data_IF_591244782746
#
_entry.id   IF_591244782746
#
_cell.length_a   1.000
_cell.length_b   1.000
_cell.length_c   1.000
_cell.angle_alpha   90.00
_cell.angle_beta   90.00
_cell.angle_gamma   90.00
#
_symmetry.space_group_name_H-M   'P 1'
#
loop_
_entity.id
_entity.type
_entity.pdbx_description
1 polymer ?
#
# COMPACT_ATOMS: atom_id res chain seq x y z
N UNK A 1 14.42 -29.52 21.67
CA UNK A 1 14.27 -29.46 20.76
C UNK A 1 15.41 -28.82 20.06
N UNK A 2 16.10 -29.90 19.12
CA UNK A 2 17.38 -29.55 18.58
C UNK A 2 17.20 -28.28 17.62
N UNK A 3 17.85 -27.43 17.78
CA UNK A 3 18.16 -26.38 16.71
C UNK A 3 18.85 -26.73 15.51
N UNK A 4 18.11 -27.55 14.30
CA UNK A 4 18.78 -27.72 13.28
C UNK A 4 20.31 -27.12 12.87
N UNK A 5 21.38 -27.19 12.81
CA UNK A 5 22.15 -26.64 12.06
C UNK A 5 21.62 -25.71 10.71
N UNK A 6 21.38 -24.52 10.66
CA UNK A 6 20.72 -23.73 9.41
C UNK A 6 22.24 -24.11 8.59
N UNK A 7 22.05 -24.82 7.47
CA UNK A 7 23.02 -24.89 6.54
C UNK A 7 22.76 -23.65 5.92
N UNK A 8 23.99 -23.07 6.01
CA UNK A 8 24.01 -22.01 5.08
C UNK A 8 24.15 -22.03 3.51
N UNK A 9 22.91 -21.61 2.87
CA UNK A 9 22.66 -22.18 1.20
C UNK A 9 23.90 -21.17 0.56
N UNK A 10 24.59 -21.85 0.06
CA UNK A 10 26.10 -21.11 -0.78
C UNK A 10 25.94 -20.19 -1.47
N UNK A 11 24.62 -20.10 -1.78
CA UNK A 11 24.60 -18.87 -2.24
C UNK A 11 23.77 -17.34 -2.06
N UNK A 12 23.35 -17.68 -0.66
CA UNK A 12 22.61 -16.89 0.45
C UNK A 12 23.17 -15.48 0.55
N UNK A 13 23.07 -14.00 0.39
CA UNK A 13 23.70 -13.06 0.69
C UNK A 13 23.76 -13.10 2.09
N UNK A 14 24.78 -12.00 2.59
CA UNK A 14 24.83 -11.33 4.06
C UNK A 14 23.35 -10.61 4.13
N UNK A 15 22.76 -10.72 5.28
CA UNK A 15 21.53 -9.38 5.30
C UNK A 15 22.09 -7.66 5.12
N UNK A 16 23.00 -7.14 5.03
CA UNK A 16 24.03 -6.32 4.18
C UNK A 16 23.88 -6.17 3.14
N UNK A 17 24.01 -7.14 2.51
CA UNK A 17 24.36 -7.52 0.83
C UNK A 17 22.75 -7.14 0.27
N UNK A 18 22.33 -7.84 1.04
CA UNK A 18 20.99 -8.28 0.60
C UNK A 18 20.14 -7.07 0.64
N UNK A 19 19.99 -6.51 1.37
CA UNK A 19 19.45 -5.22 1.54
C UNK A 19 19.99 -3.97 0.44
N UNK A 20 21.44 -3.87 0.49
CA UNK A 20 21.71 -3.11 -0.63
C UNK A 20 21.18 -3.39 -2.08
N UNK A 21 21.26 -5.08 -2.36
CA UNK A 21 21.27 -5.20 -3.77
C UNK A 21 19.15 -4.74 -3.65
N UNK A 22 18.70 -4.87 -2.51
CA UNK A 22 17.10 -4.34 -2.65
C UNK A 22 16.61 -2.99 -3.07
N UNK A 23 17.53 -2.55 -2.41
CA UNK A 23 17.47 -0.70 -2.21
C UNK A 23 17.85 -0.27 -3.49
N UNK A 24 19.00 -1.00 -4.00
CA UNK A 24 19.71 -0.63 -5.89
C UNK A 24 18.42 -0.80 -6.80
N UNK A 25 17.96 -1.94 -6.23
CA UNK A 25 16.54 -2.42 -7.55
C UNK A 25 15.53 -1.50 -7.25
N UNK A 26 15.01 -1.44 -5.97
CA UNK A 26 14.08 -0.50 -5.91
C UNK A 26 14.36 1.00 -5.93
N UNK A 27 15.53 1.64 -6.08
CA UNK A 27 15.75 2.47 -6.70
C UNK A 27 15.72 2.67 -8.33
N UNK A 28 16.00 1.95 -8.98
CA UNK A 28 15.88 1.52 -9.96
C UNK A 28 14.25 1.27 -10.69
N UNK A 29 14.00 0.75 -10.01
CA UNK A 29 12.31 0.58 -10.31
C UNK A 29 11.00 1.39 -10.30
N UNK A 30 11.28 2.18 -9.12
CA UNK A 30 10.55 2.94 -8.76
C UNK A 30 11.43 4.34 -7.89
N UNK A 31 12.53 5.26 -9.02
CA UNK A 31 13.35 6.26 -8.66
C UNK A 31 12.70 7.27 -7.89
N UNK A 32 11.69 7.85 -7.69
CA UNK A 32 10.91 9.04 -7.00
C UNK A 32 10.39 8.21 -5.83
N UNK A 33 11.40 8.13 -5.20
CA UNK A 33 11.13 8.56 -3.14
C UNK A 33 9.68 8.20 -2.97
N UNK A 34 9.37 9.56 -2.80
CA UNK A 34 7.48 10.02 -2.45
C UNK A 34 6.43 9.47 -2.73
N UNK A 35 7.12 8.74 -4.07
CA UNK A 35 5.58 8.36 -5.12
C UNK A 35 5.75 6.88 -4.31
N UNK A 36 6.76 6.14 -3.50
CA UNK A 36 6.58 4.92 -3.65
C UNK A 36 5.73 4.59 -2.51
N UNK A 37 4.41 3.04 -2.66
CA UNK A 37 3.85 2.49 -1.78
C UNK A 37 4.37 1.19 -1.84
N UNK A 38 4.38 0.85 -0.56
CA UNK A 38 5.17 -0.68 0.05
C UNK A 38 3.70 -1.58 0.18
N UNK A 39 3.46 -2.73 -0.26
CA UNK A 39 2.40 -3.77 0.08
C UNK A 39 3.40 -4.95 1.26
N UNK A 40 2.85 -5.06 2.66
CA UNK A 40 2.52 -6.41 3.10
C UNK A 40 1.29 -6.65 3.47
N UNK A 41 1.58 -8.03 3.51
CA UNK A 41 0.46 -8.82 4.24
C UNK A 41 0.37 -8.60 5.69
N UNK A 42 0.93 -8.13 6.01
CA UNK A 42 0.79 -8.08 7.86
C UNK A 42 2.11 -7.01 7.95
N UNK A 43 1.50 -5.72 7.70
CA UNK A 43 2.49 -4.01 7.86
C UNK A 43 3.39 -4.20 9.51
N UNK A 44 2.10 -5.01 9.83
CA UNK A 44 2.74 -4.94 11.44
C UNK A 44 3.56 -5.76 11.60
N UNK A 45 3.82 -6.90 10.81
CA UNK A 45 4.59 -7.82 11.11
C UNK A 45 6.16 -7.78 10.24
N UNK A 46 6.20 -7.49 8.70
CA UNK A 46 6.84 -7.62 7.90
C UNK A 46 7.80 -6.09 8.34
N UNK A 47 7.04 -4.97 8.32
CA UNK A 47 7.79 -3.85 8.54
C UNK A 47 9.04 -3.88 10.07
N UNK A 48 8.41 -3.91 10.54
CA UNK A 48 9.27 -4.36 12.04
C UNK A 48 10.22 -5.19 11.99
N UNK A 49 10.58 -6.40 11.04
CA UNK A 49 10.88 -7.25 10.41
C UNK A 49 12.50 -6.99 10.02
N UNK A 50 11.89 -5.63 9.24
CA UNK A 50 12.44 -5.32 7.94
C UNK A 50 13.66 -3.93 8.13
N UNK A 51 12.79 -3.58 9.33
CA UNK A 51 13.57 -1.96 10.27
C UNK A 51 15.25 -2.24 10.37
N UNK A 52 15.39 -3.26 11.74
CA UNK A 52 16.93 -3.43 11.63
C UNK A 52 17.33 -3.35 10.68
N UNK A 53 17.37 -4.34 9.27
CA UNK A 53 18.58 -4.47 8.23
C UNK A 53 18.47 -3.24 7.29
N UNK A 54 17.57 -2.24 7.37
CA UNK A 54 17.99 -1.16 6.79
C UNK A 54 18.37 -0.54 7.33
N UNK A 55 18.34 -0.33 8.72
CA UNK A 55 19.28 0.70 9.76
C UNK A 55 20.57 0.24 9.84
N UNK A 56 21.02 -1.12 9.07
CA UNK A 56 22.52 -1.29 8.87
C UNK A 56 22.81 -0.66 7.83
N UNK A 57 22.49 0.11 7.01
CA UNK A 57 22.76 1.46 6.23
C UNK A 57 22.75 2.67 6.30
N UNK A 58 22.23 3.33 7.67
CA UNK A 58 22.60 4.38 8.40
C UNK A 58 20.98 4.95 8.41
N UNK A 59 20.34 5.54 9.52
CA UNK A 59 19.30 6.21 9.94
C UNK A 59 18.41 6.57 8.95
N UNK A 60 19.27 7.57 7.68
CA UNK A 60 18.49 8.57 6.95
C UNK A 60 18.79 7.64 5.52
N UNK A 61 18.74 6.42 5.28
CA UNK A 61 18.75 5.39 4.30
C UNK A 61 17.17 5.18 3.83
N UNK A 62 16.24 5.56 4.24
CA UNK A 62 14.89 4.47 4.31
C UNK A 62 14.51 4.72 3.17
N UNK A 63 14.32 4.18 2.21
CA UNK A 63 13.81 3.53 0.56
C UNK A 63 12.23 3.70 1.01
N UNK A 64 11.73 4.50 1.81
CA UNK A 64 10.40 4.90 1.68
C UNK A 64 9.69 5.56 2.84
N UNK A 65 8.82 6.51 2.82
CA UNK A 65 8.40 7.41 4.19
C UNK A 65 7.52 5.86 5.06
N UNK A 66 7.46 6.38 6.42
CA UNK A 66 6.08 5.88 6.78
C UNK A 66 4.83 5.97 6.49
N UNK A 67 4.06 7.00 6.01
CA UNK A 67 3.10 7.28 5.47
C UNK A 67 3.17 6.12 3.70
N UNK A 68 3.76 5.52 3.39
CA UNK A 68 3.97 4.92 2.36
C UNK A 68 3.70 3.07 2.77
N UNK A 69 3.98 2.64 3.67
CA UNK A 69 3.41 1.63 4.15
C UNK A 69 2.08 0.88 4.08
N UNK A 70 1.42 0.12 3.83
CA UNK A 70 0.15 -0.60 3.44
C UNK A 70 -0.20 -2.17 3.65
N UNK A 71 -0.71 -2.08 4.51
CA UNK A 71 -1.32 -3.67 4.76
C UNK A 71 -2.48 -4.43 4.08
N UNK A 72 -2.23 -5.51 3.38
CA UNK A 72 -3.17 -5.56 2.31
C UNK A 72 -3.81 -6.46 3.36
N UNK A 73 -3.77 -7.48 4.07
CA UNK A 73 -4.46 -7.68 5.24
C UNK A 73 -6.11 -6.97 5.16
N UNK A 74 -5.43 -5.67 5.80
CA UNK A 74 -6.78 -4.65 5.96
C UNK A 74 -7.73 -4.44 4.90
N UNK A 75 -6.69 -4.19 3.62
CA UNK A 75 -8.25 -3.74 2.92
C UNK A 75 -8.68 -5.13 2.12
N UNK A 76 -8.09 -6.42 2.31
CA UNK A 76 -8.90 -7.82 2.03
C UNK A 76 -9.76 -8.03 2.81
N UNK A 77 -9.97 -7.58 4.54
CA UNK A 77 -11.09 -7.82 5.27
C UNK A 77 -11.99 -6.54 5.31
N UNK A 78 -12.02 -5.50 4.77
CA UNK A 78 -12.59 -4.15 4.40
C UNK A 78 -13.25 -4.87 3.27
N UNK A 79 -13.36 -5.49 1.84
CA UNK A 79 -13.51 -5.71 0.68
C UNK A 79 -14.48 -7.22 0.95
N UNK A 80 -13.95 -8.15 1.51
CA UNK A 80 -14.14 -9.68 1.81
C UNK A 80 -14.79 -9.77 3.34
N UNK A 81 -15.61 -8.81 4.20
CA UNK A 81 -15.84 -9.09 5.78
C UNK A 81 -16.15 -10.84 6.13
N UNK A 82 -16.93 -11.25 5.15
CA UNK A 82 -17.02 -12.16 5.67
C UNK A 82 -16.39 -13.67 4.89
N UNK A 83 -15.22 -13.25 4.09
CA UNK A 83 -14.72 -14.12 3.89
C UNK A 83 -13.26 -14.45 4.35
N UNK A 84 -13.13 -15.99 4.89
CA UNK A 84 -11.68 -16.05 5.72
C UNK A 84 -10.81 -15.62 4.73
N UNK A 85 -9.17 -15.11 5.74
CA UNK A 85 -7.96 -15.02 4.88
C UNK A 85 -7.73 -15.55 4.30
N UNK A 86 -7.22 -15.62 2.98
CA UNK A 86 -6.46 -16.66 2.09
C UNK A 86 -5.39 -17.24 2.27
N UNK A 87 -5.38 -18.43 1.84
CA UNK A 87 -4.17 -19.19 2.74
C UNK A 87 -3.28 -18.92 1.87
N UNK A 88 -2.14 -18.75 2.67
CA UNK A 88 -0.49 -18.56 2.39
C UNK A 88 0.17 -19.33 2.10
N UNK A 89 1.34 -19.19 1.27
CA UNK A 89 2.31 -20.05 0.64
C UNK A 89 3.14 -19.60 1.89
N UNK A 90 4.29 -21.08 2.65
CA UNK A 90 5.28 -20.63 3.63
C UNK A 90 6.76 -20.33 2.82
N UNK A 91 6.28 -19.55 1.88
CA UNK A 91 7.90 -19.03 0.77
C UNK A 91 7.36 -17.68 0.36
N UNK A 92 8.68 -16.70 0.43
CA UNK A 92 8.40 -15.23 0.31
C UNK A 92 7.96 -15.18 -1.29
N UNK A 93 8.35 -15.27 -2.03
CA UNK A 93 7.40 -15.69 -3.62
C UNK A 93 6.50 -15.70 -3.65
N UNK A 94 6.18 -17.30 -3.23
CA UNK A 94 4.62 -17.40 -2.90
C UNK A 94 3.91 -16.35 -2.20
N UNK A 95 4.20 -15.78 -1.32
CA UNK A 95 3.28 -14.77 -0.34
C UNK A 95 2.96 -13.83 -1.00
N UNK A 96 4.48 -13.08 -1.97
CA UNK A 96 3.83 -12.38 -2.47
C UNK A 96 3.20 -11.79 -3.72
N UNK A 97 3.50 -12.94 -4.34
CA UNK A 97 2.55 -13.35 -5.50
C UNK A 97 0.76 -13.45 -5.05
N UNK A 98 0.34 -13.99 -3.86
CA UNK A 98 -0.89 -13.90 -3.43
C UNK A 98 -0.91 -12.79 -2.91
N UNK A 99 0.14 -11.87 -1.81
CA UNK A 99 -0.49 -10.49 -1.52
C UNK A 99 -0.71 -9.19 -3.12
N UNK A 100 0.05 -9.70 -4.00
CA UNK A 100 -0.89 -8.88 -5.63
C UNK A 100 -1.91 -9.08 -5.68
N UNK A 101 -1.82 -10.69 -5.90
CA UNK A 101 -3.87 -10.69 -6.64
C UNK A 101 -5.43 -10.24 -5.26
N UNK A 102 -4.77 -10.38 -3.95
CA UNK A 102 -5.39 -10.46 -3.12
C UNK A 102 -5.96 -8.82 -3.37
N UNK A 103 -4.71 -7.92 -3.12
CA UNK A 103 -5.00 -6.53 -3.14
C UNK A 103 -5.78 -6.04 -4.54
N UNK A 104 -5.23 -6.40 -5.79
CA UNK A 104 -5.92 -6.49 -6.80
C UNK A 104 -7.83 -7.07 -6.76
N UNK A 105 -7.49 -7.56 -6.02
CA UNK A 105 -9.36 -8.43 -6.30
C UNK A 105 -9.87 -7.37 -5.15
N UNK A 106 -9.31 -6.74 -4.02
CA UNK A 106 -9.91 -6.02 -2.95
C UNK A 106 -10.47 -4.67 -3.70
N UNK A 107 -9.83 -3.84 -4.58
CA UNK A 107 -9.36 -3.34 -5.34
C UNK A 107 -10.44 -2.88 -6.15
N UNK A 108 -11.00 -4.22 -6.97
CA UNK A 108 -11.87 -4.44 -7.75
C UNK A 108 -13.14 -3.95 -6.99
N UNK A 109 -13.52 -4.83 -6.21
CA UNK A 109 -14.61 -4.52 -5.27
C UNK A 109 -14.90 -3.09 -5.22
N UNK A 110 -13.88 -2.23 -4.33
CA UNK A 110 -14.32 -0.90 -4.26
C UNK A 110 -14.48 0.12 -5.35
N UNK A 111 -13.65 -0.54 -6.78
CA UNK A 111 -13.93 0.31 -7.93
C UNK A 111 -15.62 -0.30 -8.53
N UNK A 112 -16.33 -1.79 -7.91
CA UNK A 112 -17.69 -1.42 -8.90
C UNK A 112 -18.55 -0.77 -7.66
N UNK A 113 -17.94 -0.80 -6.48
CA UNK A 113 -19.46 -0.23 -5.24
C UNK A 113 -19.26 1.63 -5.28
N UNK A 114 -18.14 1.85 -5.83
CA UNK A 114 -18.10 3.41 -6.34
C UNK A 114 -18.81 4.22 -7.68
N UNK A 115 -18.80 2.66 -8.03
CA UNK A 115 -19.78 3.31 -10.29
C UNK A 115 -21.44 3.18 -9.61
N UNK A 116 -21.63 2.33 -8.35
CA UNK A 116 -23.44 2.05 -7.96
C UNK A 116 -23.44 3.45 -7.23
N UNK A 117 -22.53 3.91 -6.09
CA UNK A 117 -23.05 4.93 -5.65
C UNK A 117 -23.20 6.28 -6.59
N UNK A 118 -22.28 6.60 -6.95
CA UNK A 118 -22.80 8.18 -8.23
C UNK A 118 -23.79 8.38 -8.30
N UNK A 119 -23.85 9.20 -7.76
CA UNK A 119 -25.06 9.94 -7.44
C UNK A 119 -25.62 10.27 -9.10
N UNK A 120 -26.97 9.45 -9.75
CA UNK A 120 -27.71 9.54 -10.83
C UNK A 120 -27.22 11.38 -10.81
N UNK A 121 -26.84 11.32 -12.52
CA UNK A 121 -26.33 12.74 -12.56
C UNK A 121 -27.08 13.87 -12.64
N UNK A 122 -27.17 14.50 -11.89
CA UNK A 122 -28.23 15.83 -11.34
C UNK A 122 -27.87 16.44 -12.57
N UNK A 123 -28.93 16.86 -12.71
CA UNK A 123 -28.95 18.02 -14.02
C UNK A 123 -28.29 19.20 -13.74
N UNK A 124 -27.48 19.67 -14.41
CA UNK A 124 -26.75 21.03 -13.90
C UNK A 124 -27.78 22.02 -13.00
N UNK A 125 -27.87 22.57 -12.22
CA UNK A 125 -28.45 22.86 -11.65
C UNK A 125 -29.08 24.44 -12.50
N UNK A 126 -30.21 24.58 -12.25
CA UNK A 126 -30.84 26.03 -13.42
C UNK A 126 -30.13 27.26 -13.92
N UNK A 127 -29.44 27.00 -14.72
CA UNK A 127 -28.37 28.94 -14.62
C UNK A 127 -28.78 29.57 -14.32
N UNK A 128 -28.96 30.67 -13.21
CA UNK A 128 -29.09 31.44 -12.15
C UNK A 128 -29.61 32.22 -13.48
N UNK A 129 -30.50 32.90 -13.53
CA UNK A 129 -30.67 34.19 -13.94
C UNK A 129 -30.26 35.26 -13.75
N UNK A 130 -29.48 35.88 -14.51
CA UNK A 130 -28.28 37.30 -13.55
C UNK A 130 -29.48 38.20 -13.47
N UNK A 131 -30.67 38.05 -13.39
CA UNK A 131 -31.44 39.26 -12.93
C UNK A 131 -31.55 38.93 -11.69
N UNK A 132 -31.44 38.39 -10.37
CA UNK A 132 -31.52 39.30 -9.25
C UNK A 132 -30.48 39.95 -8.66
N UNK A 133 -30.60 41.31 -9.18
CA UNK A 133 -29.99 42.70 -9.26
C UNK A 133 -30.78 42.82 -7.85
N UNK A 134 -30.53 42.76 -6.49
CA UNK A 134 -31.20 43.34 -5.63
C UNK A 134 -30.53 44.18 -5.06
N UNK A 135 -31.11 45.26 -4.97
CA UNK A 135 -30.85 46.57 -4.86
C UNK A 135 -29.93 46.71 -3.14
N UNK A 136 -29.03 47.58 -3.39
CA UNK A 136 -28.16 48.25 -2.30
C UNK A 136 -29.29 48.71 -1.10
N UNK A 137 -29.13 48.50 -0.48
CA UNK A 137 -29.71 49.17 0.81
C UNK A 137 -28.62 50.38 1.51
N UNK A 138 -28.79 51.71 1.50
CA UNK A 138 -28.06 52.69 2.41
C UNK A 138 -27.86 52.38 3.81
N UNK A 139 -27.08 52.40 4.42
CA UNK A 139 -27.03 53.03 5.64
C UNK A 139 -27.38 52.07 7.54
N UNK A 140 -26.16 51.93 8.00
CA UNK A 140 -25.66 53.30 8.84
C UNK A 140 -24.15 52.51 9.33
#
# INVERSE_FOLDING_TARGET
>A
MEHGNEVDHPDALSPATAISVFIRWLDAVAPVRRDRVVWAWGADYDFPILTPYIDLRGPLDMPWHFHQQRCARTIWKIAFPEHPSPVRPHNAIGDVRSTVLNVHEAYAVFSVGLKQQAPPATSPPPLRSATDSGAMLPGR
#
